data_IF_407183735347
#
_entry.id   IF_407183735347
#
_cell.length_a   1.000
_cell.length_b   1.000
_cell.length_c   1.000
_cell.angle_alpha   90.00
_cell.angle_beta   90.00
_cell.angle_gamma   90.00
#
_symmetry.space_group_name_H-M   'P 1'
#
loop_
_entity.id
_entity.type
_entity.pdbx_description
1 polymer ?
#
# COMPACT_ATOMS: atom_id res chain seq x y z
N UNK A 1 -13.44 20.56 -23.17
CA UNK A 1 -12.90 19.71 -22.74
C UNK A 1 -11.67 18.85 -23.50
N UNK A 2 -10.60 19.25 -22.51
CA UNK A 2 -9.03 18.43 -23.43
C UNK A 2 -9.00 17.04 -23.26
N UNK A 3 -8.98 16.06 -24.22
CA UNK A 3 -8.63 14.58 -23.74
C UNK A 3 -7.11 14.22 -24.12
N UNK A 4 -6.28 14.12 -23.74
CA UNK A 4 -5.21 13.78 -24.05
C UNK A 4 -4.64 12.66 -24.55
N UNK A 5 -4.90 11.98 -25.73
CA UNK A 5 -4.33 10.49 -26.04
C UNK A 5 -3.02 10.55 -26.23
N UNK A 6 -2.51 9.31 -25.86
CA UNK A 6 -1.12 8.88 -26.36
C UNK A 6 -1.21 7.45 -26.23
N UNK A 7 -0.01 7.13 -26.75
CA UNK A 7 0.11 5.45 -27.08
C UNK A 7 1.24 4.52 -26.23
N UNK A 8 1.17 3.80 -25.73
CA UNK A 8 2.64 3.28 -24.91
C UNK A 8 2.75 1.67 -25.85
N UNK A 9 3.78 1.37 -26.54
CA UNK A 9 4.36 0.25 -27.64
C UNK A 9 4.65 -0.89 -26.62
N UNK A 10 3.68 -2.13 -26.53
CA UNK A 10 4.51 -2.91 -25.71
C UNK A 10 5.17 -3.45 -26.35
N UNK A 11 6.12 -4.42 -25.89
CA UNK A 11 7.41 -5.42 -26.61
C UNK A 11 6.75 -6.46 -26.84
N UNK A 12 5.44 -7.02 -26.43
CA UNK A 12 4.55 -7.81 -26.78
C UNK A 12 3.19 -8.12 -26.20
N UNK A 13 2.35 -8.05 -27.28
CA UNK A 13 0.89 -7.42 -26.74
C UNK A 13 0.46 -6.77 -27.25
N UNK A 14 1.34 -5.49 -28.95
CA UNK A 14 0.86 -4.75 -29.16
C UNK A 14 0.56 -2.83 -28.49
N UNK A 15 -0.24 -1.99 -28.92
CA UNK A 15 -0.38 -0.78 -28.44
C UNK A 15 -1.22 -0.57 -27.14
N UNK A 16 -1.01 -0.10 -26.32
CA UNK A 16 -1.56 0.35 -24.96
C UNK A 16 -2.13 2.22 -25.37
N UNK A 17 -3.61 1.89 -25.52
CA UNK A 17 -4.44 3.18 -25.65
C UNK A 17 -4.47 4.18 -24.43
N UNK A 18 -3.78 5.25 -24.37
CA UNK A 18 -3.99 5.84 -22.54
C UNK A 18 -4.87 7.05 -23.21
N UNK A 19 -6.05 7.39 -22.30
CA UNK A 19 -6.98 8.57 -22.49
C UNK A 19 -6.66 9.35 -20.74
N UNK A 20 -6.74 10.11 -21.19
CA UNK A 20 -6.68 11.17 -19.89
C UNK A 20 -7.50 12.56 -20.22
N UNK A 21 -8.55 12.63 -19.27
CA UNK A 21 -9.48 13.48 -19.06
C UNK A 21 -9.60 14.68 -17.93
N UNK A 22 -9.74 15.77 -17.94
CA UNK A 22 -9.24 16.08 -16.82
C UNK A 22 -10.88 16.86 -16.78
N UNK A 23 -12.06 16.85 -15.61
CA UNK A 23 -13.00 17.70 -15.52
C UNK A 23 -13.38 18.40 -14.19
N UNK A 24 -13.67 19.57 -14.60
CA UNK A 24 -13.59 20.25 -13.00
C UNK A 24 -15.14 20.79 -12.96
N UNK A 25 -15.74 20.64 -11.98
CA UNK A 25 -17.19 21.06 -10.83
C UNK A 25 -17.25 22.06 -10.02
N UNK A 26 -18.04 22.82 -9.92
CA UNK A 26 -18.48 23.37 -8.75
C UNK A 26 -20.27 22.80 -8.43
N UNK A 27 -20.37 22.06 -6.86
CA UNK A 27 -21.52 21.74 -6.80
C UNK A 27 -21.89 23.31 -6.14
N UNK A 28 -23.07 23.46 -7.07
CA UNK A 28 -23.78 25.13 -6.82
C UNK A 28 -24.68 24.95 -5.37
N UNK A 29 -24.65 24.07 -4.69
CA UNK A 29 -25.70 23.81 -3.39
C UNK A 29 -24.62 23.67 -2.30
N UNK A 30 -23.49 23.49 -2.31
CA UNK A 30 -22.36 23.24 -1.05
C UNK A 30 -21.13 23.96 -1.30
N UNK A 31 -21.27 24.48 -2.63
CA UNK A 31 -19.93 25.13 -2.60
C UNK A 31 -18.72 24.61 -3.06
N UNK A 32 -18.76 23.06 -2.80
CA UNK A 32 -17.96 22.11 -3.13
C UNK A 32 -17.06 22.38 -4.22
N UNK A 33 -15.58 22.03 -4.67
CA UNK A 33 -15.02 22.03 -6.10
C UNK A 33 -14.59 20.60 -6.20
N UNK A 34 -14.67 20.47 -7.13
CA UNK A 34 -14.59 18.82 -7.13
C UNK A 34 -13.77 19.11 -8.84
N UNK A 35 -12.81 18.49 -8.51
CA UNK A 35 -11.51 18.24 -9.62
C UNK A 35 -11.53 16.39 -9.67
N UNK A 36 -12.14 16.01 -11.28
CA UNK A 36 -11.62 14.67 -11.25
C UNK A 36 -10.89 14.53 -12.40
N UNK A 37 -10.16 13.23 -12.12
CA UNK A 37 -8.85 13.50 -13.59
C UNK A 37 -9.40 11.88 -13.27
N UNK A 38 -9.35 11.25 -14.98
CA UNK A 38 -9.97 10.18 -15.32
C UNK A 38 -8.49 9.32 -16.80
N UNK A 39 -7.81 8.41 -16.13
CA UNK A 39 -6.90 8.16 -17.07
C UNK A 39 -7.59 6.41 -17.32
N UNK A 40 -7.78 6.34 -18.29
CA UNK A 40 -8.27 4.88 -18.98
C UNK A 40 -7.21 4.23 -20.07
N UNK A 41 -6.68 3.25 -19.86
CA UNK A 41 -5.84 2.55 -20.27
C UNK A 41 -6.92 1.11 -21.08
N UNK A 42 -6.41 1.15 -22.51
CA UNK A 42 -7.40 0.30 -23.36
C UNK A 42 -6.50 -0.75 -24.08
N UNK A 43 -6.70 -2.01 -23.92
CA UNK A 43 -5.95 -2.78 -24.99
C UNK A 43 -6.67 -4.14 -25.34
N UNK A 44 -6.63 -4.12 -26.56
CA UNK A 44 -7.50 -5.10 -26.84
C UNK A 44 -9.00 -5.52 -26.49
N UNK A 45 -9.67 -6.27 -25.16
CA UNK A 45 -10.93 -6.70 -24.97
C UNK A 45 -10.79 -6.24 -23.15
N UNK A 46 -9.36 -5.38 -22.70
CA UNK A 46 -9.19 -5.36 -21.73
C UNK A 46 -9.69 -3.18 -21.35
N UNK A 47 -9.70 -3.31 -20.18
CA UNK A 47 -9.99 -1.36 -20.10
C UNK A 47 -9.70 -1.62 -18.75
N UNK A 48 -8.53 -0.35 -18.44
CA UNK A 48 -8.60 -0.65 -17.07
C UNK A 48 -8.64 1.24 -16.68
N UNK A 49 -9.31 1.26 -15.84
CA UNK A 49 -9.39 2.88 -15.30
C UNK A 49 -9.12 3.75 -14.02
N UNK A 50 -8.34 4.52 -14.09
CA UNK A 50 -7.42 5.26 -12.64
C UNK A 50 -8.62 6.49 -12.64
N UNK A 51 -9.52 6.57 -11.78
CA UNK A 51 -10.01 8.03 -11.72
C UNK A 51 -9.52 8.62 -10.18
N UNK A 52 -9.20 9.82 -9.93
CA UNK A 52 -8.99 10.86 -8.81
C UNK A 52 -9.93 11.88 -9.29
N UNK A 53 -10.48 11.90 -8.20
CA UNK A 53 -11.43 13.06 -7.65
C UNK A 53 -10.94 13.77 -6.45
N UNK A 54 -10.57 15.10 -6.78
CA UNK A 54 -9.85 16.17 -5.44
C UNK A 54 -11.60 16.96 -5.22
N UNK A 55 -11.55 16.86 -3.84
CA UNK A 55 -13.12 17.60 -3.35
C UNK A 55 -12.05 19.23 -2.33
N UNK A 56 -12.73 20.24 -2.93
CA UNK A 56 -12.13 21.29 -2.41
C UNK A 56 -12.98 22.07 -1.61
N UNK A 57 -13.12 22.69 -0.43
CA UNK A 57 -13.83 23.39 0.20
C UNK A 57 -12.64 25.05 0.35
N UNK A 58 -13.32 26.08 0.17
CA UNK A 58 -12.34 27.14 0.00
C UNK A 58 -11.03 27.22 -0.53
N UNK A 59 -10.59 26.30 -1.81
CA UNK A 59 -9.45 26.21 -2.16
C UNK A 59 -8.71 25.44 -1.33
N UNK A 60 -9.42 24.20 -0.51
CA UNK A 60 -7.87 23.50 0.68
C UNK A 60 -9.19 22.17 -0.08
N UNK A 61 -8.24 21.30 -0.58
CA UNK A 61 -8.06 19.86 -0.75
C UNK A 61 -8.50 19.72 0.47
N UNK A 62 -9.66 18.42 0.69
CA UNK A 62 -9.68 17.39 2.10
C UNK A 62 -9.87 16.59 1.68
N UNK A 63 -10.33 15.97 0.64
CA UNK A 63 -10.88 14.09 0.27
C UNK A 63 -10.37 14.63 -1.07
N UNK A 64 -9.18 13.46 -1.21
CA UNK A 64 -9.23 12.77 -2.37
C UNK A 64 -9.28 11.39 -2.57
N UNK A 65 -10.62 10.73 -3.38
CA UNK A 65 -10.99 9.27 -4.04
C UNK A 65 -10.05 8.65 -5.24
N UNK A 66 -9.25 7.97 -4.88
CA UNK A 66 -9.21 6.78 -6.11
C UNK A 66 -9.28 5.96 -6.26
N UNK A 67 -10.09 5.32 -7.23
CA UNK A 67 -10.41 4.76 -8.09
C UNK A 67 -9.84 3.82 -9.39
N UNK A 68 -9.42 2.31 -8.80
CA UNK A 68 -8.88 1.88 -9.57
C UNK A 68 -9.74 0.92 -10.21
N UNK A 69 -10.58 0.28 -11.33
CA UNK A 69 -11.09 -0.10 -12.08
C UNK A 69 -10.98 -0.75 -13.21
N UNK A 70 -10.79 -2.33 -13.12
CA UNK A 70 -10.64 -2.96 -14.51
C UNK A 70 -11.66 -3.97 -14.80
N UNK A 71 -12.05 -3.76 -16.02
CA UNK A 71 -13.05 -4.71 -16.96
C UNK A 71 -12.60 -5.45 -17.82
N UNK A 72 -13.04 -6.49 -18.41
CA UNK A 72 -13.03 -7.69 -18.86
C UNK A 72 -14.19 -7.25 -19.66
N UNK A 73 -14.47 -7.59 -21.38
CA UNK A 73 -15.64 -7.63 -22.05
C UNK A 73 -16.47 -8.92 -21.65
N UNK A 74 -16.55 -9.85 -20.93
CA UNK A 74 -17.01 -10.95 -20.36
C UNK A 74 -17.82 -10.67 -18.85
N UNK A 75 -18.33 -9.34 -18.33
CA UNK A 75 -18.52 -9.24 -17.47
C UNK A 75 -17.86 -9.69 -16.03
N UNK A 76 -16.70 -9.83 -15.70
CA UNK A 76 -15.62 -10.23 -14.83
C UNK A 76 -15.06 -8.54 -14.77
N UNK A 77 -14.90 -8.04 -13.23
CA UNK A 77 -14.25 -6.70 -12.73
C UNK A 77 -13.43 -6.89 -11.76
N UNK A 78 -12.70 -6.40 -11.49
CA UNK A 78 -11.74 -5.72 -10.19
C UNK A 78 -12.11 -4.30 -10.10
N UNK A 79 -12.37 -3.60 -8.81
CA UNK A 79 -12.58 -2.01 -8.43
C UNK A 79 -11.87 -2.35 -7.16
N UNK A 80 -11.35 -1.30 -7.01
CA UNK A 80 -10.31 -0.53 -5.97
C UNK A 80 -10.73 0.77 -5.89
N UNK A 81 -11.30 1.30 -4.72
CA UNK A 81 -11.35 2.62 -3.98
C UNK A 81 -10.65 2.52 -2.81
N UNK A 82 -9.60 3.54 -3.03
CA UNK A 82 -8.84 4.30 -2.06
C UNK A 82 -9.69 6.04 -1.38
N UNK A 83 -10.02 5.76 -0.67
CA UNK A 83 -10.66 7.11 0.26
C UNK A 83 -9.63 8.38 0.94
N UNK A 84 -8.86 9.31 0.74
CA UNK A 84 -7.81 9.37 1.72
C UNK A 84 -8.22 10.72 2.39
N UNK A 85 -8.26 11.55 3.46
CA UNK A 85 -9.21 12.02 4.08
C UNK A 85 -7.82 13.01 4.89
N UNK A 86 -7.90 14.53 4.83
CA UNK A 86 -7.25 15.17 5.86
C UNK A 86 -8.24 15.34 6.83
N UNK A 87 -7.11 15.04 8.08
CA UNK A 87 -7.81 15.75 9.40
C UNK A 87 -6.57 16.39 10.53
N UNK A 88 -7.20 17.68 10.78
CA UNK A 88 -6.07 18.31 11.70
C UNK A 88 -5.41 17.74 12.85
N UNK A 89 -6.26 16.52 13.38
CA UNK A 89 -5.65 16.20 14.82
C UNK A 89 -5.14 14.74 14.42
N UNK A 90 -5.44 13.95 12.95
CA UNK A 90 -4.41 12.85 13.05
C UNK A 90 -3.58 12.85 11.86
N UNK A 91 -3.93 13.94 10.85
CA UNK A 91 -2.90 14.17 9.86
C UNK A 91 -3.41 13.80 8.32
N UNK A 92 -3.22 12.14 7.94
CA UNK A 92 -3.60 11.93 7.03
C UNK A 92 -4.91 10.59 7.31
N UNK A 93 -6.18 10.20 7.07
CA UNK A 93 -6.90 9.10 7.21
C UNK A 93 -6.95 8.43 5.99
N UNK A 94 -6.74 7.81 6.17
CA UNK A 94 -7.64 6.90 4.69
C UNK A 94 -7.77 5.43 4.72
N UNK A 95 -8.68 4.54 4.11
CA UNK A 95 -9.39 3.46 4.03
C UNK A 95 -9.32 2.97 2.18
N UNK A 96 -8.79 1.87 2.47
CA UNK A 96 -9.29 1.01 0.88
C UNK A 96 -10.23 0.10 1.38
N UNK A 97 -10.68 -0.06 0.31
CA UNK A 97 -11.94 -0.99 -0.19
C UNK A 97 -11.96 -1.55 -1.72
N UNK A 98 -12.40 -3.47 -2.01
CA UNK A 98 -12.31 -3.71 -3.04
C UNK A 98 -13.49 -4.66 -3.09
N UNK A 99 -14.27 -3.95 -4.52
CA UNK A 99 -14.80 -4.93 -5.01
C UNK A 99 -14.69 -5.98 -5.99
N UNK A 100 -14.33 -6.99 -5.74
CA UNK A 100 -14.87 -7.99 -7.46
C UNK A 100 -15.79 -8.80 -7.59
N UNK A 101 -15.65 -9.15 -9.07
CA UNK A 101 -17.29 -9.64 -9.88
C UNK A 101 -16.68 -10.75 -10.75
N UNK A 102 -17.19 -11.62 -11.02
CA UNK A 102 -16.54 -12.65 -12.13
C UNK A 102 -15.59 -13.31 -11.63
N UNK A 103 -15.03 -13.91 -12.48
CA UNK A 103 -13.58 -14.58 -12.35
C UNK A 103 -12.45 -14.30 -11.17
N UNK A 104 -12.37 -13.13 -11.26
CA UNK A 104 -11.34 -12.76 -9.92
C UNK A 104 -11.22 -13.31 -8.49
N UNK A 105 -10.47 -12.92 -8.41
CA UNK A 105 -9.82 -13.45 -6.94
C UNK A 105 -8.59 -12.44 -6.63
N UNK A 106 -8.91 -12.09 -4.80
CA UNK A 106 -8.35 -11.48 -4.24
C UNK A 106 -7.44 -12.15 -2.83
N UNK A 107 -6.26 -11.67 -3.18
CA UNK A 107 -5.22 -11.88 -2.19
C UNK A 107 -4.64 -11.00 -1.45
N UNK A 108 -4.91 -10.21 -0.31
CA UNK A 108 -4.26 -9.31 0.58
C UNK A 108 -3.58 -9.45 1.98
N UNK A 109 -2.78 -8.90 2.10
CA UNK A 109 -1.67 -9.12 2.98
C UNK A 109 -1.67 -7.73 3.61
N UNK A 110 -1.84 -7.14 4.64
CA UNK A 110 -1.41 -6.33 5.66
C UNK A 110 -0.03 -6.44 6.51
N UNK A 111 0.89 -5.16 6.31
CA UNK A 111 1.87 -4.97 7.28
C UNK A 111 2.19 -4.06 8.43
N UNK A 112 2.73 -3.85 9.40
CA UNK A 112 2.73 -3.16 10.33
C UNK A 112 3.61 -3.12 11.10
N UNK A 113 5.04 -3.42 10.78
CA UNK A 113 6.17 -4.12 11.26
C UNK A 113 7.06 -2.63 11.54
N UNK A 114 7.29 -1.89 12.76
CA UNK A 114 8.48 -0.78 12.77
C UNK A 114 9.83 -1.14 12.27
N UNK A 115 10.36 0.00 11.72
CA UNK A 115 10.17 1.39 11.23
C UNK A 115 9.11 1.51 9.98
N UNK A 116 9.37 0.09 9.49
CA UNK A 116 8.22 0.30 8.29
C UNK A 116 7.47 0.84 8.16
N UNK A 117 7.15 1.90 7.00
CA UNK A 117 6.16 2.44 6.76
C UNK A 117 4.44 1.28 6.67
N UNK A 118 2.93 1.48 7.52
CA UNK A 118 2.02 0.50 7.35
C UNK A 118 2.07 0.67 6.18
N UNK A 119 1.62 -0.64 5.76
CA UNK A 119 1.68 -1.14 3.98
C UNK A 119 0.72 -2.13 3.70
N UNK A 120 -0.26 -1.96 2.75
CA UNK A 120 -1.01 -3.10 2.32
C UNK A 120 -0.98 -3.07 0.91
N UNK A 121 -0.74 -4.20 0.90
CA UNK A 121 -0.80 -5.09 -0.58
C UNK A 121 -1.71 -6.29 -0.69
N UNK A 122 -2.19 -5.60 -2.18
CA UNK A 122 -3.32 -6.37 -2.58
C UNK A 122 -3.01 -6.78 -4.20
N UNK A 123 -3.39 -8.65 -4.17
CA UNK A 123 -3.05 -8.55 -5.67
C UNK A 123 -4.38 -9.52 -6.24
N UNK A 124 -4.72 -9.06 -7.20
CA UNK A 124 -6.11 -9.44 -7.78
C UNK A 124 -5.51 -10.56 -9.05
N UNK A 125 -6.29 -11.44 -9.61
CA UNK A 125 -5.86 -12.45 -10.60
C UNK A 125 -7.30 -13.02 -10.71
N UNK A 126 -7.40 -12.92 -12.44
CA UNK A 126 -8.35 -14.14 -12.88
C UNK A 126 -7.70 -14.97 -13.66
N UNK A 127 -9.15 -16.10 -13.51
CA UNK A 127 -8.97 -17.47 -13.31
C UNK A 127 -9.07 -17.85 -14.92
N UNK A 128 -9.70 -16.98 -15.43
CA UNK A 128 -10.47 -17.50 -17.11
C UNK A 128 -9.24 -17.34 -18.08
N UNK A 129 -8.05 -15.68 -17.57
CA UNK A 129 -7.48 -15.61 -18.95
C UNK A 129 -5.71 -15.76 -18.10
N UNK A 130 -5.74 -15.53 -17.09
CA UNK A 130 -3.92 -14.76 -15.84
C UNK A 130 -3.90 -14.00 -15.77
N UNK A 131 -4.71 -12.85 -16.31
CA UNK A 131 -4.96 -11.45 -15.94
C UNK A 131 -5.14 -10.98 -14.68
N UNK A 132 -4.22 -10.40 -14.05
CA UNK A 132 -4.13 -9.59 -13.03
C UNK A 132 -3.49 -8.17 -12.80
N UNK A 133 -3.24 -7.88 -11.42
CA UNK A 133 -2.52 -6.70 -10.83
C UNK A 133 -2.61 -6.67 -9.60
N UNK A 134 -1.42 -6.04 -8.97
CA UNK A 134 -0.96 -5.98 -7.61
C UNK A 134 -1.17 -4.44 -7.53
N UNK A 135 -1.83 -3.84 -6.03
CA UNK A 135 -2.05 -2.37 -5.08
C UNK A 135 -1.20 -2.58 -4.33
N UNK A 136 0.05 -1.80 -4.31
CA UNK A 136 0.51 -1.51 -3.53
C UNK A 136 -0.07 0.30 -2.32
N UNK A 137 -0.36 0.26 -0.60
CA UNK A 137 -0.78 1.17 -0.22
C UNK A 137 0.54 1.43 1.04
N UNK A 138 1.24 2.43 0.80
CA UNK A 138 2.02 2.83 2.25
C UNK A 138 1.75 4.16 2.95
N UNK A 139 1.96 4.01 4.33
CA UNK A 139 1.28 5.17 5.06
C UNK A 139 2.73 5.34 5.77
N UNK A 140 3.09 6.60 5.19
CA UNK A 140 4.19 7.03 6.08
C UNK A 140 3.78 8.30 6.99
N UNK A 141 4.27 7.73 8.33
CA UNK A 141 4.44 8.39 9.00
C UNK A 141 5.58 9.44 9.57
N UNK A 142 5.43 10.51 10.34
CA UNK A 142 6.42 11.81 11.06
C UNK A 142 6.66 11.31 11.74
N UNK A 143 7.66 12.01 13.03
CA UNK A 143 8.34 11.72 14.05
C UNK A 143 7.39 11.77 15.24
N UNK A 144 6.36 12.97 14.89
CA UNK A 144 4.89 13.20 15.72
C UNK A 144 4.09 11.45 15.72
N UNK A 145 4.17 10.90 14.61
CA UNK A 145 3.56 9.47 14.66
C UNK A 145 2.10 9.84 13.84
N UNK A 146 1.82 10.83 12.84
CA UNK A 146 1.30 11.34 12.19
C UNK A 146 1.61 11.12 10.97
N UNK A 147 0.47 10.33 10.17
CA UNK A 147 0.14 10.21 8.58
C UNK A 147 0.58 11.39 7.69
N UNK A 148 2.06 11.66 7.24
CA UNK A 148 2.02 12.93 5.97
C UNK A 148 1.88 12.47 4.83
N UNK A 149 1.97 11.03 4.58
CA UNK A 149 1.94 10.72 2.72
C UNK A 149 1.40 9.44 3.04
N UNK A 150 0.54 9.13 1.73
CA UNK A 150 0.15 7.95 1.87
C UNK A 150 0.20 7.79 0.05
N UNK A 151 0.96 7.04 -0.22
CA UNK A 151 1.21 6.60 -1.33
C UNK A 151 0.77 5.19 -1.74
N UNK A 152 -0.01 4.98 -3.39
CA UNK A 152 -0.86 3.95 -3.81
C UNK A 152 0.14 4.07 -4.81
N UNK A 153 0.31 2.50 -5.44
CA UNK A 153 0.67 2.25 -6.72
C UNK A 153 -0.07 1.42 -7.17
N UNK A 154 -0.52 0.67 -8.34
CA UNK A 154 -1.37 -0.25 -9.29
C UNK A 154 -0.36 -0.46 -10.39
N UNK A 155 -0.08 -1.66 -10.42
CA UNK A 155 0.83 -2.20 -11.34
C UNK A 155 -0.12 -3.43 -11.69
N UNK A 156 -0.22 -3.88 -13.15
CA UNK A 156 -1.42 -4.53 -13.72
C UNK A 156 -0.17 -5.56 -14.94
N UNK A 157 -0.67 -6.62 -14.97
CA UNK A 157 0.34 -7.18 -16.24
C UNK A 157 -0.33 -7.10 -17.49
N UNK A 158 0.12 -6.79 -18.75
CA UNK A 158 0.02 -6.85 -19.88
C UNK A 158 1.18 -7.56 -20.61
N UNK A 159 0.30 -8.57 -21.41
CA UNK A 159 1.15 -9.91 -22.17
C UNK A 159 2.17 -9.96 -20.98
N UNK A 160 3.87 -10.03 -21.15
CA UNK A 160 5.03 -10.35 -20.22
C UNK A 160 5.15 -8.93 -19.92
N UNK A 161 4.65 -7.78 -19.88
CA UNK A 161 5.24 -6.43 -19.13
C UNK A 161 4.30 -6.31 -18.55
N UNK A 162 4.61 -4.92 -17.43
CA UNK A 162 3.88 -4.45 -16.35
C UNK A 162 3.53 -3.08 -16.31
N UNK A 163 2.68 -2.40 -16.51
CA UNK A 163 2.20 -0.89 -16.71
C UNK A 163 2.06 -0.78 -15.27
N UNK A 164 2.37 0.51 -15.02
CA UNK A 164 2.49 0.77 -13.09
C UNK A 164 1.87 2.46 -13.14
N UNK A 165 1.03 2.62 -12.33
CA UNK A 165 0.84 3.59 -12.00
C UNK A 165 1.00 4.71 -10.43
N UNK A 166 1.86 5.17 -10.13
CA UNK A 166 2.18 5.95 -9.05
C UNK A 166 1.41 7.14 -8.28
N UNK A 167 0.64 7.11 -7.12
CA UNK A 167 -0.25 8.22 -6.66
C UNK A 167 0.25 8.66 -5.31
N UNK A 168 0.89 9.49 -5.01
CA UNK A 168 1.24 10.27 -3.55
C UNK A 168 0.10 11.20 -3.05
N UNK A 169 -0.50 11.02 -1.96
CA UNK A 169 -1.01 11.94 -1.34
C UNK A 169 -0.65 12.46 0.10
N UNK A 170 -0.13 14.06 -0.41
CA UNK A 170 0.42 14.72 1.17
C UNK A 170 0.37 15.65 1.58
N UNK A 171 -0.38 15.78 3.08
CA UNK A 171 -0.86 16.55 3.42
C UNK A 171 0.17 17.98 4.20
N UNK A 172 -0.36 19.05 3.24
CA UNK A 172 0.44 20.69 3.86
C UNK A 172 -0.47 20.76 4.69
N UNK A 173 -0.28 20.96 5.85
CA UNK A 173 -1.35 21.54 6.68
C UNK A 173 -1.87 23.07 6.32
N UNK A 174 -1.05 23.71 5.73
CA UNK A 174 -1.96 25.19 5.32
C UNK A 174 -2.17 25.33 3.73
N UNK A 175 -2.14 23.98 3.10
CA UNK A 175 -2.50 24.28 1.31
C UNK A 175 -3.83 22.99 1.17
N UNK A 176 -3.80 21.86 2.20
CA UNK A 176 -4.80 20.89 2.34
C UNK A 176 -3.72 19.59 1.44
N UNK A 177 -4.65 18.61 1.08
CA UNK A 177 -3.95 17.35 0.32
C UNK A 177 -3.50 18.19 -0.60
N UNK A 178 -2.17 17.50 -1.60
CA UNK A 178 -1.64 17.45 -2.60
C UNK A 178 -1.63 16.12 -2.99
N UNK A 179 -1.73 15.69 -4.27
CA UNK A 179 -1.85 14.83 -5.27
C UNK A 179 -1.26 15.04 -6.26
N UNK A 180 0.00 13.94 -6.26
CA UNK A 180 0.83 14.02 -7.37
C UNK A 180 0.70 12.53 -8.09
N UNK A 181 0.76 12.41 -8.95
CA UNK A 181 0.53 11.02 -10.05
C UNK A 181 2.02 10.80 -10.94
N UNK A 182 2.23 9.65 -10.93
CA UNK A 182 3.52 9.45 -11.69
C UNK A 182 2.82 7.96 -12.49
N UNK A 183 3.08 7.94 -13.95
CA UNK A 183 2.57 7.23 -14.62
C UNK A 183 1.70 7.42 -16.01
N UNK A 184 1.32 7.12 -16.66
CA UNK A 184 1.69 5.11 -16.85
C UNK A 184 3.13 4.84 -17.11
N UNK A 185 3.99 3.84 -16.50
CA UNK A 185 5.22 3.99 -17.26
C UNK A 185 5.21 2.59 -17.25
N UNK A 186 5.75 1.79 -18.20
CA UNK A 186 6.25 0.61 -18.75
C UNK A 186 7.50 0.02 -17.82
N UNK A 187 7.37 -0.97 -16.95
CA UNK A 187 8.11 -1.97 -16.21
C UNK A 187 8.74 -3.24 -16.58
N UNK A 188 9.90 -3.36 -17.19
CA UNK A 188 10.04 -4.86 -17.50
C UNK A 188 9.91 -5.79 -15.94
N UNK A 189 9.86 -7.23 -16.75
CA UNK A 189 9.03 -8.06 -15.76
C UNK A 189 10.04 -8.69 -14.91
N UNK A 190 11.76 -7.77 -14.87
CA UNK A 190 12.82 -8.34 -13.90
C UNK A 190 12.41 -7.19 -13.15
N UNK A 191 11.93 -6.05 -13.39
CA UNK A 191 11.66 -4.95 -12.11
C UNK A 191 10.28 -5.07 -10.92
N UNK A 192 9.60 -5.72 -11.86
CA UNK A 192 8.34 -6.66 -11.50
C UNK A 192 8.88 -7.24 -10.19
N UNK A 193 9.72 -8.35 -10.75
CA UNK A 193 10.04 -9.84 -9.73
C UNK A 193 11.09 -9.17 -8.84
N UNK A 194 11.77 -8.31 -9.22
CA UNK A 194 13.26 -7.40 -8.28
C UNK A 194 11.98 -6.65 -7.15
N UNK A 195 10.83 -6.24 -7.42
CA UNK A 195 10.11 -5.40 -6.37
C UNK A 195 9.66 -5.89 -5.40
N UNK A 196 8.93 -6.95 -6.30
CA UNK A 196 7.86 -7.82 -5.00
C UNK A 196 9.19 -8.53 -3.67
N UNK A 197 10.22 -9.02 -4.93
CA UNK A 197 11.58 -9.99 -3.85
C UNK A 197 11.71 -8.86 -3.07
N UNK A 198 12.07 -7.11 -3.24
CA UNK A 198 12.93 -6.50 -2.46
C UNK A 198 11.82 -6.40 -0.87
N UNK A 199 10.54 -6.36 -1.20
CA UNK A 199 9.59 -6.09 -0.38
C UNK A 199 9.36 -7.11 0.21
N UNK A 200 9.39 -8.63 0.16
CA UNK A 200 9.86 -9.55 0.62
C UNK A 200 10.90 -9.81 1.59
N UNK A 201 12.25 -9.87 1.14
CA UNK A 201 13.03 -9.62 1.54
C UNK A 201 13.12 -8.56 2.70
N UNK A 202 13.12 -7.44 2.18
CA UNK A 202 13.08 -6.01 3.51
C UNK A 202 12.27 -6.47 4.59
N UNK A 203 10.81 -7.10 4.46
CA UNK A 203 10.03 -7.62 5.50
C UNK A 203 10.28 -8.62 6.46
N UNK A 204 10.98 -9.65 5.49
CA UNK A 204 11.67 -10.35 6.55
C UNK A 204 12.52 -10.19 7.41
N UNK A 205 13.80 -9.39 6.94
CA UNK A 205 14.56 -8.60 7.35
C UNK A 205 14.40 -7.78 8.77
N UNK A 206 13.30 -7.15 8.50
CA UNK A 206 13.00 -6.25 9.45
C UNK A 206 12.17 -7.27 10.71
N UNK A 207 11.41 -8.01 10.21
CA UNK A 207 10.81 -8.75 11.48
C UNK A 207 11.45 -9.92 11.73
N UNK A 208 12.75 -10.04 11.75
CA UNK A 208 13.52 -11.04 12.45
C UNK A 208 14.40 -9.63 13.19
N UNK A 209 14.67 -8.69 12.86
CA UNK A 209 14.99 -7.72 13.93
C UNK A 209 14.38 -7.25 14.83
N UNK A 210 13.08 -6.93 14.92
CA UNK A 210 12.03 -7.36 15.20
C UNK A 210 11.83 -8.00 16.25
N UNK A 211 11.45 -9.76 15.95
CA UNK A 211 11.83 -10.44 16.79
C UNK A 211 13.16 -10.38 17.89
N UNK A 212 13.86 -9.90 17.33
CA UNK A 212 15.49 -10.00 17.95
C UNK A 212 15.06 -9.37 18.93
N UNK A 213 14.64 -8.09 19.09
CA UNK A 213 14.34 -6.97 19.78
C UNK A 213 13.80 -7.37 20.67
N UNK A 214 12.33 -8.01 20.82
CA UNK A 214 11.55 -8.28 21.24
C UNK A 214 12.28 -9.75 22.57
N UNK A 215 13.28 -10.43 21.80
CA UNK A 215 13.73 -11.35 22.72
C UNK A 215 14.86 -10.78 23.17
N UNK A 216 15.72 -9.63 23.17
CA UNK A 216 16.65 -8.95 23.63
C UNK A 216 16.01 -8.49 25.07
N UNK A 217 15.27 -7.56 25.03
CA UNK A 217 13.89 -6.92 25.97
C UNK A 217 13.83 -7.84 26.77
N UNK A 218 13.34 -9.19 26.89
CA UNK A 218 12.80 -10.04 27.84
C UNK A 218 14.03 -10.83 27.98
N UNK A 219 14.81 -10.64 27.92
CA UNK A 219 15.82 -11.36 28.46
C UNK A 219 16.67 -10.30 29.34
N UNK A 220 16.35 -8.98 29.40
CA UNK A 220 17.19 -8.29 30.10
C UNK A 220 16.25 -7.91 31.25
N UNK A 221 14.65 -8.35 31.08
CA UNK A 221 13.70 -8.50 32.10
C UNK A 221 13.84 -9.14 32.65
N UNK A 222 14.73 -10.14 32.53
CA UNK A 222 14.90 -11.24 33.40
C UNK A 222 16.17 -11.68 34.06
N UNK A 223 17.37 -10.35 34.59
CA UNK A 223 17.95 -10.39 34.98
C UNK A 223 17.76 -10.11 36.45
N UNK A 224 18.20 -11.65 37.54
CA UNK A 224 18.07 -11.52 38.69
C UNK A 224 18.37 -10.72 39.32
N UNK A 225 18.14 -8.98 40.58
CA UNK A 225 18.79 -8.59 41.10
C UNK A 225 19.69 -9.72 41.88
N UNK A 226 20.84 -9.51 41.75
CA UNK A 226 22.03 -9.74 42.48
C UNK A 226 22.19 -9.29 43.76
N UNK A 227 21.32 -8.77 44.47
CA UNK A 227 21.61 -8.18 45.93
C UNK A 227 20.92 -9.34 47.09
N UNK A 228 21.93 -9.81 47.74
CA UNK A 228 21.68 -10.12 48.84
C UNK A 228 22.38 -11.91 48.78
N UNK A 229 23.38 -12.03 48.91
CA UNK A 229 23.76 -13.07 48.94
C UNK A 229 24.27 -13.06 50.54
N UNK A 230 23.56 -13.87 51.59
CA UNK A 230 24.19 -14.01 53.24
C UNK A 230 24.49 -15.53 53.28
N UNK A 231 25.59 -15.42 53.96
CA UNK A 231 25.99 -17.38 53.98
C UNK A 231 25.54 -17.52 55.69
N UNK A 232 24.78 -18.33 56.12
CA UNK A 232 24.95 -18.95 57.03
C UNK A 232 23.75 -20.15 57.56
N UNK A 233 23.86 -21.10 56.97
CA UNK A 233 23.70 -22.15 58.28
C UNK A 233 24.14 -23.68 57.84
N UNK A 234 25.28 -24.01 58.33
CA UNK A 234 25.74 -25.32 58.39
C UNK A 234 25.12 -26.25 59.71
N UNK A 235 24.77 -27.33 59.66
CA UNK A 235 24.23 -28.03 60.61
C UNK A 235 24.51 -29.90 60.20
N UNK A 236 25.59 -30.46 60.25
CA UNK A 236 25.70 -32.15 60.19
C UNK A 236 24.56 -32.71 60.32
N UNK A 237 24.18 -34.10 60.37
CA UNK A 237 25.49 -35.89 59.84
C UNK A 237 24.64 -36.19 59.28
N UNK A 238 25.01 -37.21 58.75
CA UNK A 238 25.71 -38.56 59.43
C UNK A 238 26.29 -39.50 58.23
N UNK A 239 26.99 -39.73 58.94
CA UNK A 239 28.73 -41.22 58.63
C UNK A 239 27.24 -42.16 58.17
N UNK A 240 28.11 -43.32 57.31
CA UNK A 240 27.40 -44.75 56.71
C UNK A 240 27.92 -44.86 56.03
N UNK A 241 29.67 -45.21 56.02
CA UNK A 241 30.38 -46.26 55.13
C UNK A 241 29.94 -47.78 55.16
N UNK A 242 29.90 -48.12 54.19
CA UNK A 242 30.01 -50.14 53.94
C UNK A 242 29.59 -50.23 52.66
N UNK A 243 30.22 -50.72 51.59
CA UNK A 243 30.92 -51.95 50.97
C UNK A 243 30.16 -52.77 50.78
N UNK A 244 29.95 -53.33 49.41
CA UNK A 244 30.89 -53.76 49.10
C UNK A 244 30.91 -54.05 47.26
#
# INVERSE_FOLDING_TARGET
MGGNKSVIMLNFGGPVEINSTVNKGVDNKTGLFIVQRSLTYSMSKRILTLNITEVSKDNIVNIVYIDFAEEIHKGSSANLNLRVIRNDRYGILCNMNSKLMGSYDLVKENYCVPPMPDTELGCYFSRENGSGGCFTLEKKKASNGFVETVKAAHAFVVGEETINVKIKVTNHTKIGLRVSVEGPMKLTMDYTKHAFAKIEDRMETEMDASAISLFRNAISEHRPSIDGYNPSINLASTMGARNK
#
